data_IF_912278949833
#
_entry.id   IF_912278949833
#
_cell.length_a   1.000
_cell.length_b   1.000
_cell.length_c   1.000
_cell.angle_alpha   90.00
_cell.angle_beta   90.00
_cell.angle_gamma   90.00
#
_symmetry.space_group_name_H-M   'P 1'
#
loop_
_entity.id
_entity.type
_entity.pdbx_description
1 polymer ?
#
# COMPACT_ATOMS: atom_id res chain seq x y z
N UNK A 1 9.79 -3.89 26.84
CA UNK A 1 8.82 -4.92 26.00
C UNK A 1 7.59 -5.65 26.52
N UNK A 2 6.19 -5.11 26.03
CA UNK A 2 5.43 -5.30 27.10
C UNK A 2 4.83 -7.01 26.76
N UNK A 3 4.61 -7.29 28.12
CA UNK A 3 4.50 -8.33 28.24
C UNK A 3 2.79 -9.01 28.12
N UNK A 4 2.30 -9.31 27.43
CA UNK A 4 0.62 -9.96 27.34
C UNK A 4 -0.10 -10.13 28.89
N UNK A 5 -0.91 -9.25 29.49
CA UNK A 5 -1.80 -9.37 30.73
C UNK A 5 -2.30 -11.03 30.41
N UNK A 6 -3.00 -12.02 31.41
CA UNK A 6 -3.97 -12.45 31.32
C UNK A 6 -5.61 -12.14 31.01
N UNK A 7 -5.81 -11.06 31.13
CA UNK A 7 -6.92 -10.49 30.25
C UNK A 7 -6.54 -10.35 28.88
N UNK A 8 -5.40 -9.74 28.69
CA UNK A 8 -5.31 -9.63 26.80
C UNK A 8 -4.57 -11.33 26.18
N UNK A 9 -4.48 -11.55 26.80
CA UNK A 9 -4.62 -13.73 26.63
C UNK A 9 -5.25 -13.76 26.32
N UNK A 10 -6.44 -13.60 27.46
CA UNK A 10 -7.97 -14.26 27.21
C UNK A 10 -8.78 -13.45 26.01
N UNK A 11 -8.45 -12.46 25.76
CA UNK A 11 -9.02 -11.76 24.76
C UNK A 11 -8.22 -12.14 23.23
N UNK A 12 -7.05 -12.12 23.29
CA UNK A 12 -6.16 -12.80 22.07
C UNK A 12 -6.58 -14.06 21.85
N UNK A 13 -7.14 -14.78 22.63
CA UNK A 13 -7.17 -16.29 22.66
C UNK A 13 -6.93 -17.37 21.05
N UNK A 14 -7.95 -16.43 19.97
CA UNK A 14 -8.02 -17.10 19.13
C UNK A 14 -6.66 -17.03 18.14
N UNK A 15 -6.35 -15.61 18.19
CA UNK A 15 -4.99 -15.31 17.51
C UNK A 15 -3.90 -15.69 17.79
N UNK A 16 -3.66 -16.11 19.83
CA UNK A 16 -2.46 -16.59 19.88
C UNK A 16 -2.75 -17.99 19.46
N UNK A 17 -3.92 -18.45 19.47
CA UNK A 17 -3.67 -20.14 18.87
C UNK A 17 -3.46 -20.10 16.86
N UNK A 18 -3.58 -18.86 16.40
CA UNK A 18 -3.25 -19.01 14.75
C UNK A 18 -1.74 -18.56 14.95
N UNK A 19 -1.14 -17.44 15.84
CA UNK A 19 0.14 -16.95 15.20
C UNK A 19 1.36 -17.34 16.81
N UNK A 20 0.83 -18.34 18.01
CA UNK A 20 1.45 -18.91 18.77
C UNK A 20 1.85 -16.84 19.98
N UNK A 21 2.11 -17.37 21.22
CA UNK A 21 1.93 -16.80 22.18
C UNK A 21 3.34 -15.72 21.78
N UNK A 22 4.52 -15.72 21.55
CA UNK A 22 5.48 -15.14 20.86
C UNK A 22 5.07 -14.31 19.68
N UNK A 23 4.49 -15.20 18.03
CA UNK A 23 4.05 -14.26 17.37
C UNK A 23 2.77 -13.08 17.92
N UNK A 24 2.29 -12.97 18.79
CA UNK A 24 0.96 -12.08 19.68
C UNK A 24 1.82 -11.11 20.61
N UNK A 25 3.00 -11.31 20.91
CA UNK A 25 3.66 -11.05 22.11
C UNK A 25 4.92 -9.58 20.72
N UNK A 26 5.10 -10.29 19.38
CA UNK A 26 5.60 -9.44 18.31
C UNK A 26 4.43 -8.61 17.64
N UNK A 27 3.35 -8.73 17.46
CA UNK A 27 2.60 -7.72 17.21
C UNK A 27 2.23 -6.56 17.92
N UNK A 28 2.10 -7.30 18.99
CA UNK A 28 1.57 -6.18 20.62
C UNK A 28 3.05 -5.10 20.75
N UNK A 29 3.91 -5.36 20.53
CA UNK A 29 5.47 -4.90 20.48
C UNK A 29 5.73 -4.01 18.76
N UNK A 30 4.94 -4.41 17.89
CA UNK A 30 4.88 -3.65 16.65
C UNK A 30 4.60 -2.40 16.68
N UNK A 31 5.37 -1.33 15.60
CA UNK A 31 4.68 -0.55 14.90
C UNK A 31 4.86 0.01 13.39
N UNK A 32 3.30 0.11 13.07
CA UNK A 32 3.22 -0.12 11.56
C UNK A 32 2.50 1.77 11.39
N UNK A 33 3.59 1.98 10.30
CA UNK A 33 3.03 3.20 9.56
C UNK A 33 1.93 2.49 8.65
N UNK A 34 0.59 3.79 8.07
CA UNK A 34 -0.03 3.95 7.11
C UNK A 34 -0.22 5.15 6.36
N UNK A 35 0.13 5.39 5.50
CA UNK A 35 0.22 6.72 4.82
C UNK A 35 -1.03 6.35 3.73
N UNK A 36 -1.92 7.38 3.22
CA UNK A 36 -3.26 7.62 2.95
C UNK A 36 -3.88 6.60 3.57
N UNK A 37 -4.77 7.23 4.38
CA UNK A 37 -6.35 6.82 5.00
C UNK A 37 -7.20 6.53 4.35
N UNK A 38 -7.60 6.02 3.27
CA UNK A 38 -7.95 5.71 2.15
C UNK A 38 -9.15 4.62 2.92
N UNK A 39 -10.12 4.03 1.90
CA UNK A 39 -11.45 3.01 2.27
C UNK A 39 -10.44 1.85 2.55
N UNK A 40 -9.31 1.39 1.80
CA UNK A 40 -8.36 0.20 1.71
C UNK A 40 -7.33 0.13 3.01
N UNK A 41 -6.98 1.25 3.16
CA UNK A 41 -5.77 1.19 4.42
C UNK A 41 -6.61 1.67 5.91
N UNK A 42 -7.97 2.04 5.84
CA UNK A 42 -9.30 2.06 6.93
C UNK A 42 -9.39 0.79 7.01
N UNK A 43 -9.63 -0.42 6.14
CA UNK A 43 -9.87 -1.42 6.86
C UNK A 43 -8.46 -2.26 7.20
N UNK A 44 -7.03 -2.26 6.83
CA UNK A 44 -5.81 -2.39 6.91
C UNK A 44 -5.92 -1.85 8.70
N UNK A 45 -6.19 -0.62 8.98
CA UNK A 45 -5.92 0.07 10.15
C UNK A 45 -7.40 -0.37 10.93
N UNK A 46 -8.27 -1.07 10.81
CA UNK A 46 -9.16 -1.97 11.53
C UNK A 46 -8.80 -2.97 12.17
N UNK A 47 -8.81 -4.12 11.28
CA UNK A 47 -8.35 -5.09 11.31
C UNK A 47 -7.11 -4.89 12.35
N UNK A 48 -5.53 -4.43 11.96
CA UNK A 48 -4.73 -4.53 13.23
C UNK A 48 -4.62 -4.25 14.19
N UNK A 49 -5.81 -3.05 14.52
CA UNK A 49 -6.41 -2.56 15.51
C UNK A 49 -7.24 -3.91 16.37
N UNK A 50 -8.00 -4.29 15.71
CA UNK A 50 -8.67 -5.87 16.58
C UNK A 50 -7.74 -6.89 16.68
N UNK A 51 -6.71 -6.71 16.08
CA UNK A 51 -5.33 -7.73 15.90
C UNK A 51 -4.56 -7.97 17.19
N UNK A 52 -4.53 -6.35 17.63
CA UNK A 52 -3.60 -6.27 18.95
C UNK A 52 -2.51 -5.53 18.60
N UNK A 53 -2.33 -4.84 17.45
CA UNK A 53 -1.33 -4.37 17.35
C UNK A 53 -0.96 -3.56 18.63
N UNK A 54 0.59 -3.09 18.88
CA UNK A 54 0.63 -2.25 19.97
C UNK A 54 0.99 -0.59 19.42
N UNK A 55 1.42 -0.31 18.01
CA UNK A 55 1.65 1.02 18.16
C UNK A 55 1.32 0.94 16.12
N UNK A 56 0.34 2.48 15.98
CA UNK A 56 -0.18 2.20 15.04
C UNK A 56 0.28 4.15 14.50
N UNK A 57 1.24 4.80 13.19
CA UNK A 57 0.64 5.70 13.20
C UNK A 57 0.42 6.21 11.72
N UNK A 58 -0.49 7.35 11.61
CA UNK A 58 -0.85 7.66 10.02
C UNK A 58 -0.78 8.80 9.81
N UNK A 59 -0.51 8.76 8.29
CA UNK A 59 -0.40 9.85 7.75
C UNK A 59 -1.45 10.17 6.68
N UNK A 60 -1.83 11.51 6.25
CA UNK A 60 -2.77 11.70 5.23
C UNK A 60 -3.36 13.16 5.26
N UNK A 61 -2.56 13.75 3.90
CA UNK A 61 -2.58 15.41 3.55
C UNK A 61 -4.13 15.73 3.37
N UNK A 62 -4.77 14.80 3.00
CA UNK A 62 -6.36 14.82 2.67
C UNK A 62 -7.39 15.19 4.02
N UNK A 63 -8.07 15.64 3.77
CA UNK A 63 -9.28 16.06 4.53
C UNK A 63 -10.22 15.02 3.99
N UNK A 64 -11.41 15.11 5.11
CA UNK A 64 -12.46 13.64 4.87
C UNK A 64 -13.46 14.29 4.13
N UNK A 65 -14.23 13.57 2.72
CA UNK A 65 -15.09 14.60 1.77
C UNK A 65 -16.15 13.52 1.98
N UNK A 66 -16.88 13.94 1.23
CA UNK A 66 -18.50 12.90 1.24
C UNK A 66 -17.95 12.03 -0.08
N UNK A 67 -16.82 12.10 -0.55
CA UNK A 67 -16.43 10.56 -1.37
C UNK A 67 -15.78 9.31 0.02
N UNK A 68 -14.79 10.16 1.09
CA UNK A 68 -14.23 9.32 1.81
C UNK A 68 -15.40 8.28 2.59
N UNK A 69 -16.46 8.45 2.79
CA UNK A 69 -17.72 8.07 3.71
C UNK A 69 -17.99 6.60 2.32
N UNK A 70 -18.02 6.91 1.31
CA UNK A 70 -18.18 5.72 0.78
C UNK A 70 -17.64 4.16 0.96
N UNK A 71 -16.65 4.44 1.50
CA UNK A 71 -15.54 3.08 1.64
C UNK A 71 -14.36 3.23 3.08
N UNK A 72 -14.59 4.29 3.41
CA UNK A 72 -13.68 4.41 4.59
C UNK A 72 -14.63 4.44 6.06
N UNK A 73 -13.99 3.17 6.49
CA UNK A 73 -14.98 2.63 7.87
C UNK A 73 -14.91 3.29 9.08
N UNK A 74 -13.64 4.39 8.97
CA UNK A 74 -13.14 5.31 10.60
C UNK A 74 -13.53 6.30 10.35
N UNK A 75 -14.17 7.12 9.34
CA UNK A 75 -14.74 7.91 9.37
C UNK A 75 -16.56 8.41 9.28
N UNK A 76 -17.07 9.16 9.44
CA UNK A 76 -17.94 9.86 9.59
C UNK A 76 -18.54 11.24 9.10
N UNK A 77 -20.11 11.45 8.94
CA UNK A 77 -20.42 12.77 8.15
C UNK A 77 -19.94 13.77 9.19
N UNK A 78 -19.65 13.39 10.79
CA UNK A 78 -19.36 14.94 11.43
C UNK A 78 -17.52 14.84 11.06
N UNK A 79 -17.04 14.08 10.23
CA UNK A 79 -15.36 14.48 10.06
C UNK A 79 -15.56 15.23 9.11
N UNK A 80 -16.19 15.11 8.24
CA UNK A 80 -16.65 15.89 7.22
C UNK A 80 -15.26 17.27 7.39
N UNK A 81 -14.45 17.73 6.56
CA UNK A 81 -13.86 18.83 6.19
C UNK A 81 -12.71 18.89 7.68
N UNK A 82 -12.46 17.79 8.38
CA UNK A 82 -11.31 17.37 8.80
C UNK A 82 -10.34 16.25 8.34
N UNK A 83 -9.24 16.32 8.90
CA UNK A 83 -8.18 15.31 8.00
C UNK A 83 -8.63 13.96 8.42
N UNK A 84 -8.21 13.00 7.43
CA UNK A 84 -8.59 12.08 7.58
C UNK A 84 -8.20 11.19 8.80
N UNK A 85 -6.51 11.22 8.66
CA UNK A 85 -6.17 10.26 9.63
C UNK A 85 -6.39 10.74 11.05
N UNK A 86 -6.51 12.03 11.25
CA UNK A 86 -6.84 12.86 12.92
C UNK A 86 -8.22 12.12 13.09
N UNK A 87 -9.32 12.44 12.10
CA UNK A 87 -10.41 11.96 12.13
C UNK A 87 -10.57 10.36 12.49
N UNK A 88 -9.51 9.59 12.28
CA UNK A 88 -9.62 8.30 12.34
C UNK A 88 -9.61 7.46 13.60
N UNK A 89 -8.88 8.46 14.40
CA UNK A 89 -7.85 8.00 15.81
C UNK A 89 -9.05 7.53 16.85
N UNK A 90 -10.28 8.09 16.53
CA UNK A 90 -11.28 8.05 17.67
C UNK A 90 -12.30 6.46 17.49
N UNK A 91 -12.00 6.14 16.10
CA UNK A 91 -12.30 5.17 16.34
C UNK A 91 -11.80 3.91 16.75
N UNK A 92 -10.37 3.83 16.02
CA UNK A 92 -9.34 3.16 16.32
C UNK A 92 -8.97 2.57 17.59
N UNK A 93 -9.43 4.00 18.72
CA UNK A 93 -9.10 3.91 20.29
C UNK A 93 -9.81 3.37 20.77
N UNK A 94 -11.62 3.32 20.21
CA UNK A 94 -12.58 2.56 21.12
C UNK A 94 -12.44 1.21 20.47
N UNK A 95 -11.89 0.72 19.30
CA UNK A 95 -11.45 -0.99 18.66
C UNK A 95 -10.39 -1.69 19.51
N UNK A 96 -9.72 -0.83 19.83
CA UNK A 96 -8.40 -1.27 20.85
C UNK A 96 -7.66 -0.43 21.92
N UNK A 97 -8.53 -0.07 22.58
CA UNK A 97 -7.94 1.51 23.93
C UNK A 97 -6.55 1.08 24.05
N UNK A 98 -5.98 -0.26 24.08
CA UNK A 98 -4.66 -0.10 24.30
C UNK A 98 -3.63 0.13 23.48
N UNK A 99 -4.01 0.44 21.90
CA UNK A 99 -3.24 0.53 20.81
C UNK A 99 -3.02 1.94 20.91
N UNK A 100 -1.33 2.16 21.11
CA UNK A 100 -0.75 3.60 20.93
C UNK A 100 -1.25 4.04 19.37
N UNK A 101 -1.54 5.30 18.95
CA UNK A 101 -2.49 6.09 17.88
C UNK A 101 -1.41 7.24 17.83
N UNK A 102 -0.78 7.22 16.76
CA UNK A 102 -0.33 8.83 16.55
C UNK A 102 -0.45 8.93 15.00
N UNK A 103 -0.47 10.50 14.61
CA UNK A 103 -0.69 11.05 13.43
C UNK A 103 0.87 11.71 13.01
N UNK A 104 1.12 11.46 11.66
CA UNK A 104 2.71 12.73 11.62
C UNK A 104 2.24 13.24 10.15
N UNK A 105 3.07 14.17 10.03
CA UNK A 105 2.66 15.17 8.53
C UNK A 105 3.16 14.74 7.03
N UNK A 106 2.59 14.76 6.42
CA UNK A 106 2.88 14.44 5.13
C UNK A 106 4.30 14.91 4.73
N UNK A 107 3.95 16.25 5.03
CA UNK A 107 5.19 17.18 4.38
C UNK A 107 6.93 16.46 4.74
N UNK A 108 6.38 16.44 6.02
CA UNK A 108 7.58 16.08 6.95
C UNK A 108 8.62 14.59 6.42
N UNK A 109 7.50 13.88 6.11
CA UNK A 109 8.02 12.80 4.82
C UNK A 109 8.39 13.20 3.24
N UNK A 110 7.67 14.02 2.95
CA UNK A 110 7.50 13.47 0.91
C UNK A 110 7.93 15.18 0.24
N UNK A 111 7.94 16.37 1.40
CA UNK A 111 8.41 17.89 0.86
C UNK A 111 8.59 18.74 1.82
N UNK A 112 9.90 18.53 1.67
CA UNK A 112 11.12 19.23 2.21
C UNK A 112 11.85 20.02 1.56
N UNK A 113 11.30 20.93 0.44
CA UNK A 113 11.84 21.66 -0.81
C UNK A 113 12.86 22.90 -0.01
N UNK A 114 13.07 23.14 1.00
CA UNK A 114 13.94 24.56 1.48
C UNK A 114 14.69 24.11 2.72
N UNK A 115 14.92 22.75 3.05
CA UNK A 115 16.06 22.57 3.98
C UNK A 115 17.37 22.13 3.53
N UNK A 116 18.52 21.97 3.77
CA UNK A 116 19.86 21.54 3.42
C UNK A 116 19.19 20.17 3.25
N UNK A 117 19.42 19.46 1.81
CA UNK A 117 18.80 18.05 1.75
C UNK A 117 19.61 16.95 2.39
N UNK A 118 20.69 17.27 3.42
CA UNK A 118 21.26 15.96 3.90
C UNK A 118 20.98 16.00 5.04
N UNK A 119 20.20 16.82 5.79
CA UNK A 119 19.22 17.10 7.27
C UNK A 119 18.03 16.49 7.21
N UNK A 120 17.29 17.08 6.21
CA UNK A 120 16.03 16.40 5.76
C UNK A 120 16.19 15.00 5.09
N UNK A 121 17.20 14.00 5.06
CA UNK A 121 17.02 12.41 4.74
C UNK A 121 17.16 11.95 5.95
N UNK A 122 18.04 12.33 6.74
CA UNK A 122 18.52 11.65 7.82
C UNK A 122 17.91 12.04 8.80
N UNK A 123 16.66 13.14 9.01
CA UNK A 123 15.32 12.79 9.90
C UNK A 123 14.46 12.37 9.17
N UNK A 124 14.38 11.77 7.64
CA UNK A 124 13.10 11.25 7.62
C UNK A 124 13.78 9.56 7.80
N UNK A 125 14.83 9.67 7.35
CA UNK A 125 15.47 8.36 7.83
C UNK A 125 14.73 8.07 8.80
N UNK A 126 15.59 8.58 9.95
CA UNK A 126 15.45 8.06 11.58
C UNK A 126 13.87 8.25 11.92
N UNK A 127 12.89 8.74 10.57
CA UNK A 127 11.61 8.94 11.47
C UNK A 127 10.99 7.48 10.67
N UNK A 128 11.90 6.95 9.46
CA UNK A 128 11.33 5.03 9.30
C UNK A 128 11.84 4.74 9.62
N UNK A 129 12.51 4.77 10.70
CA UNK A 129 13.35 3.68 11.26
C UNK A 129 12.73 2.71 12.29
N UNK A 130 11.44 3.38 12.82
CA UNK A 130 11.42 3.52 14.02
C UNK A 130 10.12 2.27 13.70
N UNK A 131 9.46 1.92 12.63
CA UNK A 131 8.16 1.73 12.45
C UNK A 131 9.26 0.14 11.57
N UNK A 132 8.25 -1.17 11.80
CA UNK A 132 8.85 -2.23 11.45
C UNK A 132 7.81 -2.64 10.04
N UNK A 133 7.08 -1.47 9.66
CA UNK A 133 6.10 -2.05 8.18
C UNK A 133 5.88 -1.04 8.13
N UNK A 134 5.96 0.22 6.55
CA UNK A 134 5.56 1.02 6.23
C UNK A 134 4.37 0.21 4.96
N UNK A 135 3.11 0.58 5.06
CA UNK A 135 2.03 0.53 3.97
C UNK A 135 1.77 2.15 3.26
N UNK A 136 1.59 1.96 1.94
CA UNK A 136 1.03 2.82 1.70
C UNK A 136 0.02 2.82 0.31
N UNK A 137 -1.16 3.75 0.01
CA UNK A 137 -2.62 3.33 -0.67
C UNK A 137 -2.46 4.52 -1.81
N UNK A 138 -2.47 3.98 -2.75
CA UNK A 138 -2.54 4.31 -3.91
C UNK A 138 -1.32 5.85 -4.81
N UNK A 139 -0.29 5.63 -4.26
CA UNK A 139 0.94 6.12 -4.40
C UNK A 139 0.85 6.71 -5.65
N UNK A 140 1.99 7.88 -5.86
CA UNK A 140 2.83 8.19 -7.26
C UNK A 140 4.06 7.64 -6.70
N UNK A 141 4.44 7.46 -8.07
CA UNK A 141 6.35 6.47 -8.25
C UNK A 141 7.04 7.39 -7.52
N UNK A 142 6.88 8.91 -7.63
CA UNK A 142 7.75 9.44 -6.60
C UNK A 142 7.86 9.07 -5.25
N UNK A 143 6.76 9.16 -4.79
CA UNK A 143 6.58 8.60 -3.06
C UNK A 143 7.15 7.37 -3.08
N UNK A 144 6.63 6.17 -4.00
CA UNK A 144 6.76 4.99 -3.59
C UNK A 144 8.88 4.73 -3.72
N UNK A 145 9.37 4.99 -4.89
CA UNK A 145 11.03 5.51 -5.09
C UNK A 145 11.39 5.70 -3.89
N UNK A 146 10.92 6.85 -3.18
CA UNK A 146 11.56 7.37 -1.97
C UNK A 146 11.38 6.91 -0.52
N UNK A 147 10.15 6.02 -0.61
CA UNK A 147 9.77 5.29 0.70
C UNK A 147 10.99 4.12 0.51
N UNK A 148 10.99 3.70 -1.01
CA UNK A 148 11.45 2.45 -1.23
C UNK A 148 13.26 2.73 -0.44
N UNK A 149 13.76 3.91 -1.05
CA UNK A 149 15.23 4.54 -0.26
C UNK A 149 15.19 4.14 1.44
N UNK A 150 13.92 4.79 1.52
CA UNK A 150 14.57 4.60 3.00
C UNK A 150 14.10 3.81 3.60
N UNK A 151 13.11 2.74 3.43
CA UNK A 151 12.94 1.56 3.87
C UNK A 151 13.83 0.56 3.67
N UNK A 152 14.85 0.35 2.33
CA UNK A 152 15.69 -0.33 2.09
C UNK A 152 17.15 0.05 3.08
N UNK A 153 17.25 1.27 3.26
CA UNK A 153 18.17 2.03 3.85
C UNK A 153 18.39 1.27 5.59
N UNK A 154 16.97 0.96 6.41
CA UNK A 154 16.60 0.64 7.75
C UNK A 154 16.10 -1.19 7.27
N UNK A 155 16.04 -1.74 6.49
CA UNK A 155 15.52 -3.27 6.52
C UNK A 155 14.20 -3.15 7.04
N UNK A 156 13.38 -2.19 6.23
CA UNK A 156 11.58 -1.98 6.92
C UNK A 156 11.05 -2.43 5.54
N UNK A 157 10.07 -3.65 6.17
CA UNK A 157 9.15 -3.58 4.80
C UNK A 157 8.51 -2.62 4.25
N UNK A 158 7.83 -2.55 2.83
CA UNK A 158 7.49 -1.45 2.25
C UNK A 158 6.15 -2.27 1.20
N UNK A 159 4.66 -1.87 2.08
CA UNK A 159 3.94 -2.50 1.12
C UNK A 159 3.08 -1.22 0.43
N UNK A 160 3.21 -1.69 -0.68
CA UNK A 160 2.01 -0.70 -1.85
C UNK A 160 0.82 -1.41 -2.91
N UNK A 161 -0.30 -0.63 -1.93
CA UNK A 161 -1.54 -0.71 -2.22
C UNK A 161 -1.63 -0.42 -3.33
N UNK A 162 -2.55 -0.42 -4.43
CA UNK A 162 -2.79 0.19 -5.74
C UNK A 162 -4.62 -0.18 -6.22
N UNK A 163 -5.46 0.53 -5.68
CA UNK A 163 -6.56 0.53 -6.35
C UNK A 163 -7.60 1.62 -7.03
N UNK A 164 -8.03 0.77 -8.08
CA UNK A 164 -9.21 1.70 -9.05
C UNK A 164 -10.10 0.68 -9.50
N UNK A 165 -11.38 1.54 -8.83
CA UNK A 165 -12.43 0.84 -9.03
C UNK A 165 -12.80 -0.69 -8.70
N UNK A 166 -12.58 -1.60 -9.30
CA UNK A 166 -12.92 -3.02 -8.86
C UNK A 166 -11.51 -3.62 -9.06
N UNK A 167 -10.37 -3.10 -9.50
CA UNK A 167 -9.01 -3.86 -9.72
C UNK A 167 -8.04 -3.43 -8.64
N UNK A 168 -7.65 -4.12 -8.18
CA UNK A 168 -6.27 -3.73 -7.30
C UNK A 168 -4.83 -4.25 -7.60
N UNK A 169 -3.80 -4.02 -6.79
CA UNK A 169 -2.67 -4.69 -6.53
C UNK A 169 -2.52 -4.45 -5.33
N UNK A 170 -1.70 -5.47 -5.06
CA UNK A 170 -0.79 -5.31 -3.54
C UNK A 170 0.61 -6.01 -3.99
N UNK A 171 1.73 -5.29 -3.88
CA UNK A 171 3.50 -5.03 -3.78
C UNK A 171 3.95 -5.01 -2.56
N UNK A 172 4.66 -6.22 -2.49
CA UNK A 172 5.55 -6.22 -1.09
C UNK A 172 6.88 -6.69 -1.17
N UNK A 173 7.27 -5.48 -0.78
CA UNK A 173 9.21 -5.06 -0.50
C UNK A 173 9.82 -5.72 0.66
N UNK A 174 10.26 -6.62 0.74
CA UNK A 174 10.37 -7.06 2.27
C UNK A 174 12.27 -6.54 2.19
N UNK A 175 12.91 -6.03 1.61
CA UNK A 175 14.03 -5.22 1.79
C UNK A 175 15.16 -6.14 1.18
N UNK A 176 15.29 -7.42 0.69
CA UNK A 176 16.04 -8.54 0.74
C UNK A 176 16.43 -8.41 -0.43
N UNK A 177 16.01 -7.78 -1.56
CA UNK A 177 16.66 -7.87 -2.80
C UNK A 177 16.67 -6.27 -3.72
N UNK A 178 17.76 -5.84 -3.49
CA UNK A 178 17.62 -4.10 -4.02
C UNK A 178 17.27 -4.10 -6.08
N UNK A 179 17.53 -5.26 -6.28
CA UNK A 179 16.73 -6.05 -7.97
C UNK A 179 15.58 -6.05 -8.29
N UNK A 180 14.71 -6.05 -6.57
CA UNK A 180 12.99 -6.54 -6.63
C UNK A 180 12.35 -5.26 -6.47
N UNK A 181 12.89 -3.91 -6.01
CA UNK A 181 12.07 -2.88 -5.90
C UNK A 181 10.84 -2.67 -6.81
N UNK A 182 9.61 -2.02 -6.51
CA UNK A 182 8.45 -1.60 -7.06
C UNK A 182 9.10 -0.90 -8.90
N UNK A 183 9.64 -0.02 -8.78
CA UNK A 183 10.33 0.77 -9.87
C UNK A 183 10.89 -0.26 -10.87
N UNK A 184 12.18 -0.93 -10.45
CA UNK A 184 12.44 -2.36 -11.33
C UNK A 184 11.54 -2.81 -11.34
N UNK A 185 11.08 -3.27 -10.93
CA UNK A 185 10.01 -4.17 -11.76
C UNK A 185 8.80 -3.77 -12.42
N UNK A 186 8.53 -2.82 -12.13
CA UNK A 186 7.47 -1.96 -12.88
C UNK A 186 8.10 -1.75 -14.15
N UNK A 187 9.69 -1.44 -14.71
CA UNK A 187 10.37 -0.85 -15.67
C UNK A 187 10.72 -2.37 -15.94
N UNK A 188 10.54 -3.37 -16.08
CA UNK A 188 10.94 -4.94 -16.88
C UNK A 188 10.18 -4.70 -17.76
N UNK A 189 11.08 -4.84 -18.70
CA UNK A 189 10.96 -5.01 -20.62
C UNK A 189 10.22 -6.36 -20.51
N UNK A 190 9.28 -6.47 -21.63
CA UNK A 190 8.55 -7.59 -22.11
C UNK A 190 9.11 -8.41 -22.23
N UNK A 191 10.24 -8.82 -23.12
CA UNK A 191 11.41 -9.42 -23.23
C UNK A 191 10.98 -10.86 -22.40
N UNK A 192 11.55 -10.29 -20.69
CA UNK A 192 11.60 -10.60 -19.73
C UNK A 192 10.74 -11.73 -19.11
N UNK A 193 9.13 -10.95 -19.48
CA UNK A 193 8.12 -11.46 -18.67
C UNK A 193 7.09 -12.41 -19.71
N UNK A 194 6.94 -13.52 -19.20
CA UNK A 194 6.08 -14.49 -19.90
C UNK A 194 4.42 -13.83 -20.33
N UNK A 195 4.51 -13.06 -21.21
CA UNK A 195 3.15 -12.48 -21.37
C UNK A 195 2.26 -13.20 -21.43
N UNK A 196 1.79 -14.37 -21.54
CA UNK A 196 0.88 -15.21 -21.54
C UNK A 196 0.43 -15.51 -20.19
N UNK A 197 1.35 -15.74 -19.40
CA UNK A 197 1.43 -15.79 -17.98
C UNK A 197 1.18 -15.18 -16.71
N UNK A 198 1.74 -13.70 -17.20
CA UNK A 198 1.67 -12.11 -16.48
C UNK A 198 0.26 -12.25 -16.73
N UNK A 199 -0.58 -11.25 -15.14
CA UNK A 199 -1.58 -11.34 -15.04
C UNK A 199 -1.91 -9.44 -15.92
N UNK A 200 -2.87 -9.28 -17.03
CA UNK A 200 -3.32 -7.74 -17.38
C UNK A 200 -3.24 -6.72 -17.35
N UNK A 201 -3.39 -6.73 -15.62
CA UNK A 201 -3.32 -6.14 -14.55
C UNK A 201 -2.28 -5.48 -14.61
N UNK A 202 -0.85 -6.19 -13.99
CA UNK A 202 0.25 -6.04 -14.04
C UNK A 202 0.69 -4.68 -15.59
N UNK A 203 0.22 -5.51 -17.17
CA UNK A 203 0.74 -4.26 -17.71
C UNK A 203 0.09 -2.91 -18.05
N UNK A 204 -1.40 -2.68 -17.37
CA UNK A 204 -1.93 -1.62 -17.26
C UNK A 204 -1.30 -0.88 -16.05
N UNK A 205 -0.88 -1.26 -14.84
CA UNK A 205 0.25 -0.82 -13.77
C UNK A 205 1.45 -0.19 -14.09
N UNK A 206 1.87 -1.28 -14.91
CA UNK A 206 3.32 -0.67 -15.87
C UNK A 206 2.69 0.50 -16.98
N UNK A 207 2.61 0.49 -17.49
CA UNK A 207 1.28 1.59 -18.26
C UNK A 207 1.55 2.95 -17.56
N UNK A 208 0.71 2.73 -16.58
CA UNK A 208 0.37 3.77 -15.83
C UNK A 208 1.10 4.37 -15.05
N UNK A 209 2.24 3.69 -14.18
CA UNK A 209 3.29 4.39 -13.63
C UNK A 209 4.24 5.26 -14.88
N UNK A 210 4.78 4.51 -15.99
CA UNK A 210 5.28 4.90 -16.61
C UNK A 210 5.11 5.98 -17.27
N UNK A 211 3.51 6.33 -17.59
CA UNK A 211 2.87 7.49 -18.46
C UNK A 211 3.04 8.48 -17.39
N UNK A 212 2.40 8.28 -15.85
CA UNK A 212 2.80 9.40 -14.58
C UNK A 212 3.99 9.69 -14.01
N UNK A 213 5.19 9.46 -14.75
CA UNK A 213 6.75 9.44 -14.00
C UNK A 213 6.74 10.70 -13.17
N UNK A 214 6.21 11.42 -14.25
CA UNK A 214 7.08 12.88 -13.88
C UNK A 214 5.77 14.14 -13.04
N UNK A 215 4.42 13.01 -12.48
CA UNK A 215 3.36 14.11 -12.66
C UNK A 215 3.33 14.15 -10.84
N UNK A 216 2.82 15.09 -10.43
CA UNK A 216 2.47 14.94 -8.83
C UNK A 216 1.16 14.69 -8.66
N UNK A 217 0.30 14.28 -9.67
CA UNK A 217 -0.78 14.20 -9.88
C UNK A 217 -1.24 13.29 -10.82
N UNK A 218 -1.63 11.77 -10.89
CA UNK A 218 -1.69 10.66 -12.19
C UNK A 218 -3.18 10.87 -12.43
N UNK A 219 -4.25 11.32 -11.57
CA UNK A 219 -5.53 11.54 -11.93
C UNK A 219 -5.41 12.79 -13.28
N UNK A 220 -4.85 13.77 -13.30
CA UNK A 220 -4.89 15.28 -13.91
C UNK A 220 -4.02 14.85 -15.01
N UNK A 221 -3.27 13.78 -15.13
CA UNK A 221 -3.03 13.34 -16.46
C UNK A 221 -3.44 13.47 -17.86
N UNK A 222 -3.34 14.11 -18.83
CA UNK A 222 -3.92 13.71 -20.25
C UNK A 222 -3.54 12.67 -20.33
N UNK A 223 -3.87 11.66 -20.89
CA UNK A 223 -3.13 10.68 -21.49
C UNK A 223 -3.63 10.53 -22.79
N UNK A 224 -2.42 10.77 -24.13
CA UNK A 224 -2.65 10.73 -25.37
C UNK A 224 -2.38 9.06 -25.71
N UNK A 225 -3.00 8.62 -26.71
CA UNK A 225 -2.84 7.04 -27.38
C UNK A 225 -1.21 7.20 -27.93
N UNK A 226 -1.33 7.74 -29.02
CA UNK A 226 0.09 8.23 -29.54
C UNK A 226 1.16 7.72 -28.83
N UNK A 227 0.88 8.29 -27.81
CA UNK A 227 1.91 8.36 -26.53
C UNK A 227 2.08 6.96 -25.87
N UNK A 228 1.35 6.47 -25.15
CA UNK A 228 0.88 5.28 -24.56
C UNK A 228 1.42 4.14 -25.93
N UNK A 229 0.68 4.44 -26.99
CA UNK A 229 0.70 3.40 -28.14
C UNK A 229 2.88 3.35 -28.20
N UNK A 230 3.10 4.39 -28.42
CA UNK A 230 4.75 4.81 -28.42
C UNK A 230 5.46 3.44 -27.28
N UNK A 231 5.03 4.29 -25.81
CA UNK A 231 5.74 3.28 -25.14
C UNK A 231 5.32 2.07 -25.27
N UNK A 232 4.16 1.44 -25.78
CA UNK A 232 3.98 -0.06 -25.90
C UNK A 232 4.67 -0.89 -26.60
N UNK A 233 5.06 0.18 -28.04
CA UNK A 233 6.35 -0.43 -29.04
C UNK A 233 7.47 -0.15 -28.24
N UNK A 234 8.06 0.36 -27.55
CA UNK A 234 9.09 0.31 -26.81
C UNK A 234 9.49 -0.52 -25.86
N UNK A 235 8.14 -1.42 -25.12
CA UNK A 235 8.49 -1.98 -24.31
C UNK A 235 8.17 -3.66 -24.69
N UNK A 236 7.66 -3.47 -26.23
CA UNK A 236 7.71 -4.70 -27.18
C UNK A 236 8.53 -4.97 -27.86
N UNK A 237 9.40 -4.10 -28.25
CA UNK A 237 10.40 -4.26 -29.42
C UNK A 237 11.16 -5.34 -29.86
N UNK A 238 11.03 -6.15 -28.49
CA UNK A 238 12.36 -7.03 -27.96
C UNK A 238 11.19 -8.58 -28.48
N UNK A 239 10.41 -8.05 -28.38
CA UNK A 239 8.87 -9.43 -28.51
C UNK A 239 8.18 -9.21 -29.86
N UNK A 240 7.75 -10.29 -30.56
CA UNK A 240 7.19 -10.59 -31.56
C UNK A 240 5.95 -11.28 -30.83
N UNK A 241 5.13 -10.39 -30.53
CA UNK A 241 3.54 -10.06 -30.18
C UNK A 241 2.69 -10.11 -31.42
N UNK A 242 2.05 -11.70 -31.15
CA UNK A 242 0.47 -11.35 -32.20
C UNK A 242 -0.63 -10.71 -31.88
N UNK A 243 -0.81 -10.24 -30.19
CA UNK A 243 -1.45 -9.83 -29.63
C UNK A 243 -0.57 -8.94 -28.76
N UNK A 244 -0.71 -7.49 -28.45
CA UNK A 244 -1.07 -6.64 -27.25
C UNK A 244 -1.42 -7.19 -26.32
N UNK A 245 -1.06 -7.02 -24.86
CA UNK A 245 -1.77 -8.00 -23.50
C UNK A 245 -3.25 -6.87 -23.32
N UNK A 246 -2.94 -5.20 -23.55
CA UNK A 246 -3.29 -4.22 -23.00
C UNK A 246 -4.01 -3.19 -24.27
N UNK A 247 -4.64 -2.68 -23.75
CA UNK A 247 -5.25 -1.66 -24.60
C UNK A 247 -5.43 -0.23 -24.34
N UNK A 248 -5.52 0.70 -25.23
CA UNK A 248 -5.29 2.03 -24.29
C UNK A 248 -6.45 2.17 -23.43
N UNK A 249 -7.72 1.84 -23.76
CA UNK A 249 -8.77 2.31 -23.37
C UNK A 249 -9.18 1.22 -21.71
N UNK A 250 -8.13 0.32 -21.40
CA UNK A 250 -7.75 -0.03 -20.45
C UNK A 250 -7.01 0.76 -19.21
N UNK A 251 -5.96 1.13 -19.78
CA UNK A 251 -5.25 2.21 -18.97
C UNK A 251 -5.90 3.42 -18.81
N UNK A 252 -7.25 4.14 -19.66
CA UNK A 252 -7.82 5.18 -19.05
C UNK A 252 -8.88 4.41 -18.05
N UNK A 253 -9.84 3.74 -18.45
CA UNK A 253 -10.77 2.93 -17.20
C UNK A 253 -9.70 2.84 -15.92
N UNK A 254 -8.55 2.34 -15.94
CA UNK A 254 -7.39 2.54 -14.62
C UNK A 254 -7.55 3.70 -13.99
N UNK A 255 -6.68 4.91 -15.02
CA UNK A 255 -6.79 6.45 -14.73
C UNK A 255 -7.75 7.08 -14.06
N UNK A 256 -9.24 6.78 -14.67
CA UNK A 256 -10.44 7.45 -14.03
C UNK A 256 -11.00 6.89 -12.90
N UNK A 257 -10.33 5.54 -12.75
CA UNK A 257 -10.97 5.00 -11.41
C UNK A 257 -10.16 5.07 -10.22
N UNK A 258 -8.85 5.28 -10.52
CA UNK A 258 -7.68 5.50 -9.75
C UNK A 258 -7.83 6.48 -8.62
N UNK A 259 -7.34 5.85 -7.28
CA UNK A 259 -8.60 6.29 -5.75
C UNK A 259 -9.95 6.40 -5.90
N UNK A 260 -10.67 5.88 -6.81
CA UNK A 260 -11.74 5.36 -6.39
C UNK A 260 -12.12 4.10 -5.93
N UNK A 261 -12.12 3.73 -4.69
CA UNK A 261 -12.53 2.32 -4.19
C UNK A 261 -13.44 2.21 -4.01
N UNK A 262 -14.09 1.07 -4.14
CA UNK A 262 -15.04 0.44 -4.01
C UNK A 262 -15.16 -0.56 -2.66
N UNK A 263 -16.54 -0.22 -1.72
CA UNK A 263 -15.77 -0.60 -0.65
C UNK A 263 -15.74 -2.55 -0.65
N UNK A 264 -16.48 -3.42 -1.50
CA UNK A 264 -15.93 -4.38 -0.80
C UNK A 264 -14.45 -5.00 -1.93
N UNK A 265 -13.91 -3.97 -2.77
CA UNK A 265 -12.40 -4.36 -3.01
C UNK A 265 -11.77 -3.30 -1.82
N UNK A 266 -11.91 -2.70 -0.86
CA UNK A 266 -11.44 -1.89 0.16
C UNK A 266 -11.13 -2.87 1.15
N UNK A 267 -12.41 -3.70 1.57
CA UNK A 267 -12.19 -4.66 2.58
C UNK A 267 -11.53 -5.93 1.84
N UNK A 268 -11.91 -6.44 0.93
CA UNK A 268 -10.92 -8.04 0.42
C UNK A 268 -9.52 -7.18 0.71
N UNK A 269 -8.97 -6.51 0.00
CA UNK A 269 -7.59 -5.70 -0.01
C UNK A 269 -6.86 -5.32 1.11
N UNK A 270 -7.79 -4.47 1.84
CA UNK A 270 -7.49 -4.21 3.43
C UNK A 270 -7.13 -5.71 4.11
N UNK A 271 -7.88 -6.61 4.16
CA UNK A 271 -8.49 -7.67 4.60
C UNK A 271 -6.94 -8.80 4.24
N UNK A 272 -6.30 -8.91 2.97
CA UNK A 272 -5.23 -9.38 2.67
C UNK A 272 -4.19 -8.84 2.93
N UNK A 273 -3.89 -7.09 3.09
CA UNK A 273 -2.64 -6.36 3.25
C UNK A 273 -2.58 -6.48 5.43
N UNK A 274 -3.52 -6.36 6.07
CA UNK A 274 -3.50 -6.69 7.14
C UNK A 274 -2.44 -7.76 7.26
N UNK A 275 -3.29 -9.66 6.83
CA UNK A 275 -2.88 -10.27 7.44
C UNK A 275 -1.86 -10.64 7.16
N UNK A 276 -1.02 -10.08 5.92
CA UNK A 276 0.09 -9.89 5.29
C UNK A 276 1.19 -9.35 6.39
N UNK A 277 0.84 -8.09 6.78
CA UNK A 277 1.43 -7.55 7.93
C UNK A 277 1.51 -8.33 8.89
N UNK A 278 0.20 -8.94 9.49
CA UNK A 278 0.75 -9.68 11.12
C UNK A 278 1.31 -11.17 10.41
N UNK A 279 1.48 -11.59 9.30
CA UNK A 279 1.95 -12.80 8.97
C UNK A 279 3.62 -12.52 9.05
N UNK A 280 3.97 -11.11 8.00
CA UNK A 280 5.60 -10.37 8.51
C UNK A 280 5.83 -10.36 9.58
N UNK A 281 5.31 -9.57 10.42
CA UNK A 281 5.42 -9.30 11.61
C UNK A 281 5.93 -11.00 12.78
N UNK A 282 4.78 -11.80 12.49
CA UNK A 282 5.29 -12.83 12.80
C UNK A 282 6.23 -14.11 12.68
N UNK A 283 6.52 -13.41 11.47
CA UNK A 283 7.29 -14.82 10.77
C UNK A 283 7.11 -15.78 10.47
N UNK A 284 5.65 -15.79 10.44
CA UNK A 284 4.73 -17.73 10.00
C UNK A 284 5.18 -18.31 9.14
N UNK A 285 4.93 -17.44 7.67
CA UNK A 285 5.22 -17.67 6.72
C UNK A 285 5.89 -16.79 5.71
N UNK A 286 6.28 -17.28 4.07
CA UNK A 286 7.05 -16.12 3.39
C UNK A 286 6.13 -15.60 2.93
N UNK A 287 6.20 -14.11 3.10
CA UNK A 287 5.42 -13.31 2.67
C UNK A 287 5.27 -13.20 0.77
N UNK A 288 4.08 -12.62 0.57
CA UNK A 288 4.10 -12.36 -1.07
C UNK A 288 5.25 -12.23 -1.58
N UNK A 289 5.87 -13.14 -2.71
CA UNK A 289 6.64 -12.89 -3.72
C UNK A 289 5.99 -12.71 -5.29
N UNK A 290 5.88 -11.32 -5.29
CA UNK A 290 5.78 -9.69 -4.62
C UNK A 290 4.61 -9.42 -5.48
N UNK A 291 4.03 -9.48 -6.23
CA UNK A 291 2.21 -8.99 -6.33
C UNK A 291 1.73 -9.85 -6.06
N UNK A 292 0.43 -9.12 -5.55
CA UNK A 292 -0.91 -10.04 -5.68
C UNK A 292 -1.75 -9.23 -6.48
N UNK A 293 -2.73 -9.34 -7.72
CA UNK A 293 -3.48 -8.78 -8.37
C UNK A 293 -4.89 -9.32 -8.25
N UNK A 294 -5.97 -8.19 -7.70
CA UNK A 294 -7.05 -8.74 -7.67
C UNK A 294 -8.29 -8.33 -8.39
N UNK A 295 -9.01 -8.93 -8.86
CA UNK A 295 -10.33 -8.38 -10.12
C UNK A 295 -11.78 -8.65 -9.18
N UNK A 296 -12.24 -7.85 -8.60
CA UNK A 296 -13.31 -8.06 -7.53
C UNK A 296 -14.85 -8.17 -8.98
N UNK A 297 -14.81 -7.88 -10.30
CA UNK A 297 -15.34 -8.73 -11.05
C UNK A 297 -15.56 -9.80 -11.46
N UNK A 298 -14.41 -10.27 -11.01
CA UNK A 298 -13.81 -12.03 -11.82
C UNK A 298 -13.99 -12.85 -10.32
N UNK A 299 -13.74 -11.93 -8.89
CA UNK A 299 -13.51 -12.52 -7.75
C UNK A 299 -12.70 -13.24 -7.24
N UNK A 300 -11.30 -13.40 -8.37
CA UNK A 300 -9.70 -13.57 -8.66
C UNK A 300 -9.21 -13.18 -8.13
N UNK A 301 -8.25 -13.39 -7.04
CA UNK A 301 -7.03 -13.37 -6.29
C UNK A 301 -5.67 -14.05 -7.01
N UNK A 302 -4.77 -13.46 -7.30
CA UNK A 302 -3.78 -14.20 -8.12
C UNK A 302 -2.28 -13.43 -7.57
N UNK A 303 -1.40 -14.90 -6.82
CA UNK A 303 -0.13 -13.88 -6.80
C UNK A 303 0.80 -14.42 -7.74
N UNK A 304 1.92 -13.04 -7.81
CA UNK A 304 2.65 -13.70 -9.42
C UNK A 304 3.75 -12.75 -8.61
N UNK A 305 4.86 -14.04 -9.48
CA UNK A 305 6.70 -12.99 -8.95
C UNK A 305 6.94 -12.93 -10.56
N UNK A 306 7.35 -11.47 -10.16
CA UNK A 306 7.40 -10.78 -11.21
C UNK A 306 9.05 -10.75 -11.53
#
# INVERSE_FOLDING_TARGET
MNNLSEKEASRMDRQIRLYSFEGQKSILNSHVLLIYVTGTNSEVAKNLAIGGLGKMTLIDPFLTSEKSLCCNVLVTREHIGKNRAKASLGFLQEMNPNLELDTADYYDLFNRENENENKSKNSQADFIKQFDIVCICNPTINEVNHLTDLCHLHNKCLMVCGVSGENSFVFIDNCNDTEKTFQKVVNTPWSNLNIRRTNRLFFIIQLFYISCKDRKNPESVQLEENDINQIIDELSQSVQLKKVPVKFSDLLDWQQNWKNENSSTASIIGGIVSQEILNTICQKRKPIENFLFFDNFSGFARIEKI
#
